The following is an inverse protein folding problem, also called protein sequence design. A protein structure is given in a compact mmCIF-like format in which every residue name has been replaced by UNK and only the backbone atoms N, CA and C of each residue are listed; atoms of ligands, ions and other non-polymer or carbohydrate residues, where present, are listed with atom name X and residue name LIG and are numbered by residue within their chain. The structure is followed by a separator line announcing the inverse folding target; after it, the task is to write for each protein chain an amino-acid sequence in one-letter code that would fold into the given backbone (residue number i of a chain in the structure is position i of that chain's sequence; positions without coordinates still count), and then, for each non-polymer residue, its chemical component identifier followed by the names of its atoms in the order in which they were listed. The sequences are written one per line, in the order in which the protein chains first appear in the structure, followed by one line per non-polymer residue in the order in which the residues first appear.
data_IF_055009453959
#
_entry.id   IF_055009453959
#
_cell.length_a   1.000
_cell.length_b   1.000
_cell.length_c   1.000
_cell.angle_alpha   90.00
_cell.angle_beta   90.00
_cell.angle_gamma   90.00
#
_symmetry.space_group_name_H-M   'P 1'
#
loop_
_entity.id
_entity.type
_entity.pdbx_description
1 polymer ?
#
# COMPACT_ATOMS: atom_id res chain seq x y z
N UNK A 1 24.49 -15.97 11.40
CA UNK A 1 23.39 -14.82 11.81
C UNK A 1 22.62 -15.59 13.06
N UNK A 2 22.59 -13.84 13.60
CA UNK A 2 22.54 -13.94 15.07
C UNK A 2 20.92 -13.51 15.40
N UNK A 3 20.75 -14.34 16.37
CA UNK A 3 19.10 -14.78 16.73
C UNK A 3 18.61 -13.43 17.26
N UNK A 4 19.48 -12.47 17.58
CA UNK A 4 18.95 -11.39 18.41
C UNK A 4 18.82 -10.52 17.24
N UNK A 5 18.68 -10.74 15.94
CA UNK A 5 18.28 -10.24 14.82
C UNK A 5 16.93 -10.16 14.83
N UNK A 6 16.28 -11.25 15.36
CA UNK A 6 15.25 -11.82 15.04
C UNK A 6 14.06 -11.14 15.89
N UNK A 7 14.90 -10.37 17.20
CA UNK A 7 13.55 -10.11 17.81
C UNK A 7 13.23 -8.69 18.18
N UNK A 8 14.75 -7.84 17.63
CA UNK A 8 14.37 -6.21 17.59
C UNK A 8 13.25 -6.08 16.83
N UNK A 9 12.70 -6.81 15.54
CA UNK A 9 11.08 -6.28 15.01
C UNK A 9 9.97 -6.60 15.60
N UNK A 10 10.37 -7.17 16.54
CA UNK A 10 9.10 -7.44 17.53
C UNK A 10 7.99 -6.97 18.06
N UNK A 11 7.86 -5.52 17.56
CA UNK A 11 6.66 -4.81 17.39
C UNK A 11 6.37 -4.11 15.91
N UNK A 12 6.21 -5.31 14.96
CA UNK A 12 6.01 -5.11 13.55
C UNK A 12 4.95 -4.20 13.80
N UNK A 13 4.26 -3.78 14.50
CA UNK A 13 3.21 -2.78 14.53
C UNK A 13 3.24 -1.59 14.04
N UNK A 14 4.70 -0.86 14.34
CA UNK A 14 4.44 0.74 14.06
C UNK A 14 5.27 0.80 13.44
N UNK A 15 6.27 -0.03 12.64
CA UNK A 15 7.34 0.20 11.25
C UNK A 15 6.75 1.24 10.30
N UNK A 16 5.51 0.46 9.86
CA UNK A 16 4.52 0.97 8.93
C UNK A 16 3.82 2.16 9.13
N UNK A 17 3.67 2.53 10.44
CA UNK A 17 2.85 3.95 11.06
C UNK A 17 3.41 5.57 10.47
N UNK A 18 4.46 5.58 10.34
CA UNK A 18 5.01 6.82 9.75
C UNK A 18 4.97 6.85 8.41
N UNK A 19 5.46 6.26 7.50
CA UNK A 19 5.53 6.33 5.99
C UNK A 19 4.12 6.30 5.64
N UNK A 20 3.31 5.75 6.24
CA UNK A 20 1.16 5.22 5.71
C UNK A 20 1.34 6.91 6.62
N UNK A 21 0.95 7.13 8.10
CA UNK A 21 0.66 8.13 8.19
C UNK A 21 1.22 9.92 7.24
N UNK A 22 2.46 9.56 6.94
CA UNK A 22 3.21 10.73 5.68
C UNK A 22 1.85 10.50 4.51
N UNK A 23 1.56 9.72 3.98
CA UNK A 23 1.11 9.33 2.99
C UNK A 23 -0.86 9.53 2.82
N UNK A 24 -1.26 9.58 4.13
CA UNK A 24 -2.36 10.18 4.76
C UNK A 24 -2.50 11.10 4.35
N UNK A 25 -1.72 11.69 5.30
CA UNK A 25 -1.79 13.48 5.59
C UNK A 25 -1.83 13.95 3.78
N UNK A 26 -0.18 13.37 3.22
CA UNK A 26 -0.46 14.22 1.80
C UNK A 26 -1.94 13.83 0.99
N UNK A 27 -2.37 12.46 1.32
CA UNK A 27 -4.03 12.33 0.15
C UNK A 27 -4.93 13.50 0.83
N UNK A 28 -5.02 13.87 2.34
CA UNK A 28 -5.56 14.88 2.97
C UNK A 28 -5.19 16.28 2.01
N UNK A 29 -3.67 16.78 2.20
CA UNK A 29 -3.53 17.85 1.54
C UNK A 29 -3.90 18.07 -0.37
N UNK A 30 -3.61 16.59 -0.63
CA UNK A 30 -4.26 16.44 -2.11
C UNK A 30 -5.82 17.09 -2.31
N UNK A 31 -6.41 16.33 -1.35
CA UNK A 31 -8.16 16.23 -1.28
C UNK A 31 -8.37 17.87 -0.91
N UNK A 32 -7.97 18.90 -0.11
CA UNK A 32 -8.09 20.12 0.09
C UNK A 32 -8.01 20.91 -0.46
N UNK A 33 -6.47 20.49 -1.30
CA UNK A 33 -6.02 21.68 -2.29
C UNK A 33 -7.58 21.75 -3.57
N UNK A 34 -7.56 20.76 -3.91
CA UNK A 34 -9.35 20.26 -4.91
C UNK A 34 -10.02 20.81 -4.52
N UNK A 35 -10.46 21.08 -3.14
CA UNK A 35 -11.91 21.80 -2.50
C UNK A 35 -11.50 23.54 -2.43
N UNK A 36 -9.99 23.89 -2.32
CA UNK A 36 -10.11 24.90 -2.27
C UNK A 36 -9.81 25.90 -3.41
N UNK A 37 -10.16 25.03 -4.81
CA UNK A 37 -10.57 25.77 -6.08
C UNK A 37 -9.22 26.66 -6.28
N UNK A 38 -9.19 27.34 -7.52
CA UNK A 38 -8.31 28.43 -8.53
C UNK A 38 -7.69 29.16 -7.53
N UNK A 39 -7.00 28.66 -6.79
CA UNK A 39 -6.42 29.89 -6.11
C UNK A 39 -4.37 29.79 -6.02
N UNK A 40 -3.98 30.59 -5.19
CA UNK A 40 -2.23 30.91 -5.03
C UNK A 40 -2.39 29.79 -3.49
N UNK A 41 -3.25 29.69 -2.43
CA UNK A 41 -3.27 28.96 -1.55
C UNK A 41 -2.98 27.05 -1.87
N UNK A 42 -3.95 27.03 -2.92
CA UNK A 42 -4.84 25.67 -3.19
C UNK A 42 -3.34 25.36 -4.12
N UNK A 43 -2.80 26.11 -5.02
CA UNK A 43 -0.89 25.34 -5.45
C UNK A 43 -0.37 25.37 -4.71
N UNK A 44 -0.37 26.21 -3.45
CA UNK A 44 0.72 25.87 -2.27
C UNK A 44 0.40 24.93 -1.78
N UNK A 45 -0.64 24.46 -1.38
CA UNK A 45 -1.28 23.05 -0.70
C UNK A 45 -1.12 22.08 -1.69
N UNK A 46 -1.18 22.15 -3.00
CA UNK A 46 -1.16 20.67 -4.22
C UNK A 46 0.31 20.76 -4.02
N UNK A 47 1.80 21.49 -4.25
CA UNK A 47 2.83 21.52 -3.96
C UNK A 47 3.27 20.65 -2.76
N UNK A 48 3.01 21.20 -1.86
CA UNK A 48 3.30 20.29 -0.53
C UNK A 48 2.34 19.01 -0.19
N UNK A 49 1.45 19.00 -0.19
CA UNK A 49 0.63 17.26 -1.13
C UNK A 49 1.69 16.80 -2.06
N UNK A 50 1.96 16.84 -3.43
CA UNK A 50 3.21 16.68 -3.79
C UNK A 50 4.13 15.83 -3.64
N UNK A 51 4.87 16.71 -2.62
CA UNK A 51 6.30 16.79 -1.98
C UNK A 51 6.08 15.66 -1.01
N UNK A 52 4.81 15.90 0.05
CA UNK A 52 4.59 14.98 1.01
C UNK A 52 3.81 13.32 0.42
N UNK A 53 3.96 13.31 -0.38
CA UNK A 53 3.20 12.33 -1.22
C UNK A 53 4.69 10.81 -2.14
N UNK A 54 5.73 12.07 -2.46
CA UNK A 54 6.95 11.33 -2.59
C UNK A 54 7.50 11.23 -1.47
N UNK A 55 7.84 11.88 -0.52
CA UNK A 55 8.55 11.62 0.67
C UNK A 55 7.73 10.49 1.38
N UNK A 56 6.57 10.03 1.31
CA UNK A 56 6.12 8.85 1.80
C UNK A 56 6.28 7.49 0.93
N UNK A 57 6.22 7.63 -0.11
CA UNK A 57 6.78 7.41 -1.54
C UNK A 57 8.33 6.28 -0.70
N UNK A 58 9.20 7.50 -0.77
CA UNK A 58 10.65 7.12 -1.07
C UNK A 58 10.93 6.51 0.69
N UNK A 59 10.19 7.07 1.55
CA UNK A 59 10.43 6.12 2.83
C UNK A 59 9.94 4.79 3.08
N UNK A 60 8.71 4.63 2.07
CA UNK A 60 8.06 2.81 1.87
C UNK A 60 9.27 2.20 0.79
N UNK A 61 9.45 2.99 0.49
CA UNK A 61 10.55 1.94 -0.52
C UNK A 61 11.65 1.94 -0.17
N UNK A 62 12.21 2.92 0.56
CA UNK A 62 13.66 2.85 1.96
C UNK A 62 13.80 1.91 2.54
N UNK A 63 12.50 1.82 3.35
CA UNK A 63 11.83 1.12 4.50
C UNK A 63 12.33 -0.71 3.47
N UNK A 64 12.13 -0.92 2.86
CA UNK A 64 11.68 -2.23 1.82
C UNK A 64 13.26 -2.47 1.60
N UNK A 65 14.12 -1.63 1.61
CA UNK A 65 15.55 -2.02 0.78
C UNK A 65 16.06 -3.41 1.46
N UNK A 66 16.34 -4.38 0.55
CA UNK A 66 17.07 -5.87 1.44
C UNK A 66 15.89 -6.60 1.03
N UNK A 67 14.68 -6.27 1.41
CA UNK A 67 13.37 -7.19 1.15
C UNK A 67 13.77 -8.28 0.67
N UNK A 68 13.35 -9.90 1.15
CA UNK A 68 13.94 -10.98 0.23
C UNK A 68 12.87 -10.78 -1.23
N UNK A 69 13.05 -10.85 -2.50
CA UNK A 69 12.01 -10.89 -3.32
C UNK A 69 12.08 -9.29 -3.87
N UNK A 70 13.10 -9.05 -3.79
CA UNK A 70 13.03 -7.21 -3.80
C UNK A 70 12.14 -6.73 -5.09
N UNK A 71 13.21 -7.76 -6.55
CA UNK A 71 12.96 -7.67 -7.74
C UNK A 71 11.83 -8.14 -8.05
N UNK A 72 11.26 -9.37 -7.63
CA UNK A 72 9.86 -9.64 -7.55
C UNK A 72 8.77 -9.25 -7.95
N UNK A 73 8.84 -8.69 -6.42
CA UNK A 73 7.58 -7.48 -6.00
C UNK A 73 7.70 -6.54 -6.53
N UNK A 74 8.90 -5.78 -6.90
CA UNK A 74 9.53 -4.81 -7.43
C UNK A 74 8.56 -4.93 -8.96
N UNK A 75 9.03 -5.50 -9.74
CA UNK A 75 7.78 -6.04 -11.07
C UNK A 75 7.08 -6.20 -10.76
N UNK A 76 6.12 -6.92 -9.56
CA UNK A 76 4.43 -7.29 -9.67
C UNK A 76 4.11 -5.87 -9.43
N UNK A 77 4.69 -4.79 -8.60
CA UNK A 77 3.98 -3.59 -8.29
C UNK A 77 4.61 -2.28 -8.96
N UNK A 78 5.38 -2.58 -10.23
CA UNK A 78 5.20 -1.75 -11.34
C UNK A 78 4.23 -2.18 -12.53
N UNK A 79 4.01 -3.20 -12.49
CA UNK A 79 2.91 -4.04 -13.67
C UNK A 79 1.59 -3.70 -12.82
N UNK A 80 1.64 -3.60 -11.86
CA UNK A 80 0.05 -3.43 -11.10
C UNK A 80 0.12 -2.00 -10.95
N UNK A 81 0.80 -1.04 -11.18
CA UNK A 81 0.69 0.28 -10.85
C UNK A 81 0.66 0.72 -12.26
N UNK A 82 0.93 0.27 -13.35
CA UNK A 82 0.92 1.07 -14.50
C UNK A 82 -0.87 0.59 -15.10
N UNK A 83 -0.97 -1.05 -14.63
CA UNK A 83 -2.74 -1.08 -15.49
C UNK A 83 -3.02 -0.18 -14.50
N UNK A 84 -2.93 0.35 -13.23
CA UNK A 84 -4.03 1.03 -12.52
C UNK A 84 -3.99 2.12 -13.28
N UNK A 85 -2.60 2.82 -13.15
CA UNK A 85 -2.26 4.20 -14.32
C UNK A 85 -3.35 4.23 -15.29
N UNK A 86 -3.60 2.94 -16.24
CA UNK A 86 -4.47 2.82 -17.66
C UNK A 86 -5.27 2.76 -17.04
N UNK A 87 -6.37 1.67 -16.35
CA UNK A 87 -7.68 1.31 -16.28
C UNK A 87 -8.36 2.44 -15.27
N UNK A 88 -7.49 2.69 -14.12
CA UNK A 88 -8.47 3.69 -13.41
C UNK A 88 -8.54 5.26 -13.52
N UNK A 89 -9.57 5.77 -13.85
CA UNK A 89 -9.88 7.03 -13.79
C UNK A 89 -9.81 8.04 -12.47
N UNK A 90 -9.00 8.62 -12.55
CA UNK A 90 -8.88 10.08 -11.55
C UNK A 90 -10.14 10.20 -10.36
N UNK A 91 -11.70 10.18 -11.74
CA UNK A 91 -12.30 11.18 -11.03
C UNK A 91 -13.82 9.91 -10.76
N UNK A 92 -13.02 8.33 -10.65
CA UNK A 92 -14.03 7.41 -10.68
C UNK A 92 -13.48 6.40 -9.40
N UNK A 93 -14.57 7.17 -8.44
CA UNK A 93 -14.09 6.67 -6.75
C UNK A 93 -14.07 5.11 -6.62
N UNK A 94 -15.32 4.48 -7.50
CA UNK A 94 -16.13 2.80 -7.46
C UNK A 94 -14.39 2.24 -7.88
N UNK A 95 -13.76 2.59 -9.26
CA UNK A 95 -12.69 1.62 -9.81
C UNK A 95 -11.31 1.97 -9.09
N UNK A 96 -11.48 3.45 -8.35
CA UNK A 96 -10.76 3.42 -7.35
C UNK A 96 -9.98 2.42 -5.80
N UNK A 97 -11.48 2.38 -5.42
CA UNK A 97 -11.49 1.60 -4.17
C UNK A 97 -11.38 -0.01 -4.54
N UNK A 98 -11.93 -0.48 -5.29
CA UNK A 98 -12.14 -1.62 -5.82
C UNK A 98 -10.29 -2.23 -6.71
N UNK A 99 -10.31 -1.42 -7.33
CA UNK A 99 -8.61 -1.51 -8.20
C UNK A 99 -7.61 -1.28 -6.89
N UNK A 100 -7.65 -0.63 -6.26
CA UNK A 100 -6.30 -0.09 -5.44
C UNK A 100 -6.51 -1.23 -4.16
N UNK A 101 -7.71 -1.89 -4.12
CA UNK A 101 -7.75 -3.07 -3.08
C UNK A 101 -7.76 -4.09 -3.78
N UNK A 102 -7.88 -4.30 -5.10
CA UNK A 102 -6.70 -5.49 -5.29
C UNK A 102 -5.36 -5.44 -6.02
N UNK A 103 -5.19 -4.28 -6.18
CA UNK A 103 -3.26 -3.90 -6.61
C UNK A 103 -2.79 -4.11 -4.62
N UNK A 104 -3.50 -3.67 -3.97
CA UNK A 104 -2.68 -4.18 -2.88
C UNK A 104 -2.68 -5.30 -2.32
N UNK A 105 -3.85 -5.93 -2.47
CA UNK A 105 -3.73 -7.26 -2.10
C UNK A 105 -3.00 -8.46 -2.88
N UNK A 106 -2.89 -8.04 -4.38
CA UNK A 106 -2.07 -8.52 -5.38
C UNK A 106 -0.11 -9.03 -4.98
N UNK A 107 -0.11 -7.59 -4.48
CA UNK A 107 0.91 -6.80 -4.15
C UNK A 107 1.61 -7.56 -2.64
N UNK A 108 0.72 -7.44 -1.73
CA UNK A 108 1.19 -7.76 -0.12
C UNK A 108 1.33 -9.38 -0.55
N UNK A 109 0.47 -10.69 -1.68
CA UNK A 109 0.23 -11.64 -1.64
C UNK A 109 1.44 -12.10 -2.17
N UNK A 110 2.02 -11.76 -3.17
CA UNK A 110 3.72 -11.94 -3.93
C UNK A 110 4.86 -11.22 -2.78
N UNK A 111 4.49 -10.09 -1.87
CA UNK A 111 5.97 -10.05 -0.88
C UNK A 111 5.45 -10.41 0.14
N UNK A 112 6.33 -11.82 0.43
CA UNK A 112 6.24 -12.50 1.66
C UNK A 112 6.79 -11.59 2.90
N UNK A 113 7.55 -10.71 2.47
CA UNK A 113 8.21 -9.71 3.58
C UNK A 113 7.06 -8.47 3.39
N UNK A 114 6.99 -7.50 4.73
CA UNK A 114 6.20 -6.48 5.15
C UNK A 114 5.19 -6.23 4.01
N UNK A 115 3.48 -7.27 3.89
CA UNK A 115 2.96 -6.56 3.16
C UNK A 115 2.60 -5.63 3.18
N UNK A 116 2.00 -5.31 4.44
CA UNK A 116 1.32 -3.69 4.68
C UNK A 116 2.11 -2.98 3.80
N UNK A 117 3.55 -2.74 3.81
CA UNK A 117 4.50 -1.59 3.24
C UNK A 117 4.65 -1.77 1.44
N UNK A 118 4.41 -3.00 1.16
CA UNK A 118 4.31 -3.67 -0.48
C UNK A 118 2.75 -2.96 -0.81
N UNK A 119 1.89 -2.58 -0.01
CA UNK A 119 0.61 -2.59 -0.49
C UNK A 119 0.19 -1.24 -0.27
N UNK A 120 1.15 -0.44 0.56
CA UNK A 120 1.05 0.91 0.60
C UNK A 120 1.74 1.60 -0.47
N UNK A 121 2.93 0.98 -1.03
CA UNK A 121 3.83 1.41 -2.24
C UNK A 121 2.59 1.48 -3.49
N UNK A 122 1.68 0.58 -3.74
CA UNK A 122 0.41 0.81 -5.03
C UNK A 122 0.05 2.04 -5.06
N UNK A 123 -0.71 2.93 -3.80
CA UNK A 123 -0.91 4.34 -4.08
C UNK A 123 0.10 5.24 -4.45
N UNK A 124 1.34 4.90 -3.58
CA UNK A 124 2.37 6.03 -3.38
C UNK A 124 2.62 5.82 -4.51
N UNK A 125 3.61 4.76 -5.46
CA UNK A 125 3.53 5.07 -7.09
C UNK A 125 2.99 5.25 -8.10
N UNK A 126 1.84 5.66 -7.22
CA UNK A 126 0.71 5.52 -8.95
C UNK A 126 0.96 7.32 -9.26
N UNK A 127 0.71 8.62 -8.45
CA UNK A 127 1.08 9.58 -8.81
C UNK A 127 2.71 9.58 -10.01
N UNK A 128 3.62 9.41 -9.60
CA UNK A 128 4.94 8.90 -10.52
C UNK A 128 4.22 8.68 -11.76
N UNK A 129 3.75 7.21 -11.56
CA UNK A 129 2.73 6.35 -12.91
C UNK A 129 2.24 7.64 -13.86
N UNK A 130 1.31 7.92 -13.29
CA UNK A 130 0.58 8.68 -13.65
C UNK A 130 0.96 10.34 -14.48
N UNK A 131 1.73 10.45 -13.64
CA UNK A 131 2.16 11.54 -14.60
C UNK A 131 3.43 10.95 -16.18
N UNK A 132 3.84 9.69 -16.15
CA UNK A 132 4.90 9.24 -16.87
C UNK A 132 3.69 8.61 -17.69
N UNK A 133 2.76 8.30 -17.65
CA UNK A 133 1.50 7.97 -18.35
C UNK A 133 0.82 9.45 -19.18
N UNK A 134 0.48 10.24 -18.59
CA UNK A 134 -0.10 11.61 -19.10
C UNK A 134 1.07 12.06 -19.76
N UNK A 135 2.36 12.52 -19.81
CA UNK A 135 3.44 12.52 -20.46
C UNK A 135 3.58 11.92 -21.87
N UNK A 136 3.44 10.46 -21.95
CA UNK A 136 3.71 9.74 -23.24
C UNK A 136 2.38 9.75 -23.54
N UNK A 137 1.24 10.09 -23.00
CA UNK A 137 -0.18 10.01 -24.27
C UNK A 137 0.33 11.45 -24.83
N UNK A 138 0.28 12.61 -24.14
CA UNK A 138 0.44 13.66 -24.28
C UNK A 138 1.38 14.11 -25.92
N UNK A 139 2.46 13.12 -25.55
CA UNK A 139 3.33 13.18 -26.62
C UNK A 139 3.29 12.18 -28.17
N UNK A 140 2.27 11.36 -27.74
CA UNK A 140 2.08 10.52 -28.70
C UNK A 140 0.51 11.17 -29.60
N UNK A 141 -0.58 11.31 -28.76
CA UNK A 141 -1.91 12.00 -29.27
C UNK A 141 -1.97 13.60 -29.29
N UNK A 142 -0.79 14.43 -29.09
CA UNK A 142 -0.73 15.81 -29.73
C UNK A 142 -1.97 16.43 -28.55
N UNK A 143 -2.95 15.68 -27.99
CA UNK A 143 -4.15 16.37 -27.17
C UNK A 143 -3.32 17.31 -25.78
N UNK A 144 -3.40 18.25 -25.72
CA UNK A 144 -3.37 19.17 -24.76
C UNK A 144 -4.78 19.17 -23.97
N UNK A 145 -5.44 17.95 -23.18
CA UNK A 145 -6.32 18.17 -22.96
C UNK A 145 -6.79 19.34 -21.95
N UNK A 146 -8.30 19.70 -22.28
CA UNK A 146 -8.42 21.08 -21.67
C UNK A 146 -8.61 20.94 -20.42
N UNK A 147 -8.18 21.33 -19.19
CA UNK A 147 -8.42 21.66 -17.66
C UNK A 147 -9.83 21.82 -17.05
N UNK A 148 -10.68 20.88 -17.66
CA UNK A 148 -11.96 21.10 -16.76
C UNK A 148 -11.43 20.69 -15.26
N UNK A 149 -12.43 21.52 -14.29
CA UNK A 149 -11.99 21.46 -13.08
C UNK A 149 -12.32 20.05 -12.52
N UNK A 150 -11.69 19.75 -11.29
CA UNK A 150 -11.62 17.79 -11.38
C UNK A 150 -13.56 18.04 -10.57
N UNK A 151 -14.18 17.23 -10.88
CA UNK A 151 -15.42 16.87 -9.79
C UNK A 151 -15.26 16.95 -8.94
N UNK A 152 -15.91 17.43 -7.53
CA UNK A 152 -15.65 17.55 -6.36
C UNK A 152 -15.39 15.93 -5.27
N UNK A 153 -15.96 14.85 -6.37
CA UNK A 153 -16.04 13.52 -5.99
C UNK A 153 -14.00 13.11 -6.18
N UNK A 154 -13.32 13.93 -6.65
CA UNK A 154 -11.81 13.86 -7.07
C UNK A 154 -10.93 14.24 -5.92
N UNK A 155 -11.74 14.51 -5.11
CA UNK A 155 -11.16 15.44 -3.96
C UNK A 155 -10.65 14.33 -2.73
N UNK A 156 -12.24 13.32 -2.77
CA UNK A 156 -11.73 12.03 -1.87
C UNK A 156 -10.58 11.19 -2.05
N UNK A 157 -10.64 11.14 -3.84
CA UNK A 157 -10.09 9.85 -4.06
C UNK A 157 -8.48 9.30 -3.68
N UNK A 158 -7.81 10.02 -3.75
CA UNK A 158 -6.54 10.18 -3.19
C UNK A 158 -6.62 9.26 -1.64
N UNK A 159 -7.19 9.69 -0.65
CA UNK A 159 -7.64 9.21 0.63
C UNK A 159 -7.84 7.64 0.39
N UNK A 160 -9.03 7.27 -0.38
CA UNK A 160 -9.64 6.54 -1.06
C UNK A 160 -8.95 5.13 -1.19
N UNK A 161 -8.04 5.47 -1.99
CA UNK A 161 -6.98 4.20 -2.84
C UNK A 161 -5.95 4.23 -2.19
N UNK A 162 -5.34 5.02 -0.92
CA UNK A 162 -4.34 4.53 0.44
C UNK A 162 -5.16 3.54 1.45
N UNK A 163 -6.44 4.14 2.15
CA UNK A 163 -6.85 3.35 2.63
C UNK A 163 -7.66 1.67 1.88
N UNK A 164 -7.94 2.00 0.91
CA UNK A 164 -8.42 0.52 0.41
C UNK A 164 -7.03 -0.30 -0.13
N UNK A 165 -5.72 -0.06 -0.71
CA UNK A 165 -4.62 -0.93 -0.86
C UNK A 165 -4.23 -0.50 0.94
N UNK A 166 -4.14 -0.32 1.26
CA UNK A 166 -3.77 -0.41 3.23
C UNK A 166 -5.00 -1.30 4.09
N UNK A 167 -5.99 -1.64 3.79
CA UNK A 167 -6.82 -2.22 4.37
C UNK A 167 -6.96 -3.61 3.63
N UNK A 168 -6.24 -3.97 2.45
CA UNK A 168 -6.66 -5.09 1.63
C UNK A 168 -4.89 -5.68 2.04
N UNK A 169 -3.76 -5.23 2.45
CA UNK A 169 -2.40 -5.10 2.67
C UNK A 169 -2.54 -5.97 4.33
N UNK A 170 -3.59 -5.08 4.74
CA UNK A 170 -3.72 -5.59 6.51
C UNK A 170 -4.15 -6.57 6.53
N UNK A 171 -5.56 -7.18 5.87
CA UNK A 171 -5.70 -8.08 5.65
C UNK A 171 -5.58 -9.55 5.24
N UNK A 172 -4.47 -9.66 4.13
CA UNK A 172 -3.67 -10.66 3.75
C UNK A 172 -2.29 -10.85 5.04
N UNK A 173 -2.10 -9.86 5.80
CA UNK A 173 -1.07 -9.96 7.02
C UNK A 173 -1.29 -10.58 7.78
N UNK A 174 -3.26 -10.60 7.81
CA UNK A 174 -3.62 -11.20 8.93
C UNK A 174 -4.18 -12.57 8.81
N UNK A 175 -4.29 -12.89 7.47
CA UNK A 175 -4.87 -14.23 6.52
C UNK A 175 -2.71 -15.20 7.23
N UNK A 176 -1.62 -14.75 6.58
CA UNK A 176 -0.28 -15.21 6.66
C UNK A 176 -0.30 -15.41 8.03
N UNK A 177 -0.18 -14.64 9.03
CA UNK A 177 -0.33 -14.94 10.52
C UNK A 177 -1.20 -16.01 10.86
N UNK A 178 -2.43 -16.28 10.67
CA UNK A 178 -3.13 -17.24 10.90
C UNK A 178 -2.91 -18.44 10.57
N UNK A 179 -2.97 -18.63 9.28
CA UNK A 179 -2.18 -19.61 8.79
C UNK A 179 -0.78 -20.60 9.34
N UNK A 180 0.21 -19.60 10.04
CA UNK A 180 1.17 -20.16 10.24
C UNK A 180 0.67 -21.04 12.15
N UNK A 181 -0.64 -20.14 12.48
CA UNK A 181 -0.32 -21.06 14.24
C UNK A 181 -1.42 -21.78 14.02
N UNK A 182 -2.49 -22.13 12.59
CA UNK A 182 -2.69 -23.44 12.44
C UNK A 182 -2.09 -24.49 11.86
N UNK A 183 -0.46 -24.42 11.27
CA UNK A 183 -0.42 -25.74 11.07
C UNK A 183 0.94 -26.27 12.07
N UNK A 184 0.88 -25.28 13.31
CA UNK A 184 2.24 -25.54 14.12
C UNK A 184 1.43 -26.27 15.43
N UNK A 185 0.15 -26.04 15.20
CA UNK A 185 -1.40 -26.96 16.32
C UNK A 185 -1.36 -28.62 14.95
N UNK A 186 -1.07 -28.44 14.34
CA UNK A 186 -1.62 -30.11 13.40
C UNK A 186 -0.60 -30.77 13.47
N UNK A 187 0.85 -29.96 13.61
CA UNK A 187 2.30 -30.89 13.33
C UNK A 187 2.47 -31.31 15.19
N UNK A 188 2.05 -30.68 15.91
CA UNK A 188 2.32 -31.38 17.38
C UNK A 188 1.57 -32.57 17.65
N UNK A 189 1.84 -33.71 17.21
CA UNK A 189 1.37 -34.96 18.45
C UNK A 189 0.52 -35.16 19.61
N UNK A 190 -0.43 -34.51 19.66
CA UNK A 190 -0.97 -34.63 20.84
C UNK A 190 -0.43 -36.15 22.11
N UNK A 191 0.78 -35.67 22.67
CA UNK A 191 1.72 -36.68 23.28
C UNK A 191 0.61 -37.64 24.18
N UNK A 192 0.69 -38.86 23.96
CA UNK A 192 -0.52 -39.70 24.38
C UNK A 192 -0.32 -39.54 26.10
N UNK A 193 -1.49 -39.32 26.76
CA UNK A 193 -1.63 -38.84 27.66
C UNK A 193 -1.43 -40.30 28.92
N UNK A 194 0.09 -40.65 29.28
CA UNK A 194 -0.04 -41.84 29.68
C UNK A 194 -0.23 -41.98 31.28
N UNK A 195 -1.36 -41.14 31.64
CA UNK A 195 -2.07 -41.08 32.94
C UNK A 195 -3.02 -41.99 33.00
N UNK A 196 -2.70 -42.87 33.03
CA UNK A 196 -3.65 -44.12 33.65
C UNK A 196 -2.60 -45.51 34.17
N UNK A 197 -2.35 -45.46 35.46
CA UNK A 197 -2.28 -46.53 36.20
C UNK A 197 -1.45 -46.28 37.65
N UNK A 198 -1.71 -45.19 38.45
CA UNK A 198 -1.13 -45.00 39.80
C UNK A 198 -2.93 -45.07 40.56
N UNK A 199 -3.88 -46.35 40.69
CA UNK A 199 -3.96 -46.20 41.65
C UNK A 199 -4.05 -47.09 42.43
N UNK A 200 -3.40 -47.01 44.03
CA UNK A 200 -2.85 -47.74 45.40
C UNK A 200 -3.76 -48.80 45.68
N UNK A 201 -3.16 -49.47 46.40
CA UNK A 201 -3.82 -50.00 47.89
C UNK A 201 -3.62 -51.80 47.17
#
# INVERSE_FOLDING_TARGET
MDQRSRLGWASPRLGWQRPGGVLVGAACLVGLAIVLDEGRLARVINGLGGISWLLGAAMLAWSLRGAAGWLRSGLVLGVTVLALAVLVRPTDLAAAIIGFAIGGAIVALVSTERPMHWALLVPAMWLPAHIVVGIARSTIDGAAAVRTAPPPTAAIVPLAMVLAAGLAGLLVARCDADGFHSSDRAASPVAPNSRSGAKSS
#
